data_IF_736255035511
#
_entry.id   IF_736255035511
#
_cell.length_a   1.000
_cell.length_b   1.000
_cell.length_c   1.000
_cell.angle_alpha   90.00
_cell.angle_beta   90.00
_cell.angle_gamma   90.00
#
_symmetry.space_group_name_H-M   'P 1'
#
loop_
_entity.id
_entity.type
_entity.pdbx_description
1 polymer ?
#
# COMPACT_ATOMS: atom_id res chain seq x y z
N UNK A 1 15.70 6.94 -16.35
CA UNK A 1 16.53 7.68 -16.06
C UNK A 1 16.31 8.82 -16.38
N UNK A 2 15.74 9.82 -14.63
CA UNK A 2 16.01 11.17 -14.73
C UNK A 2 15.03 11.45 -13.55
N UNK A 3 15.33 10.95 -12.39
CA UNK A 3 14.87 10.89 -11.26
C UNK A 3 15.93 12.75 -11.03
N UNK A 4 15.05 14.34 -10.98
CA UNK A 4 15.83 15.57 -11.07
C UNK A 4 15.34 15.48 -9.71
N UNK A 5 16.68 15.32 -8.53
CA UNK A 5 16.62 15.52 -7.24
C UNK A 5 15.71 16.77 -7.24
N UNK A 6 14.86 17.11 -6.23
CA UNK A 6 14.10 18.47 -6.04
C UNK A 6 14.23 19.30 -4.83
N UNK A 7 15.84 18.79 -4.38
CA UNK A 7 16.29 19.59 -3.60
C UNK A 7 17.51 20.44 -3.94
N UNK A 8 17.41 21.76 -3.96
CA UNK A 8 18.66 22.34 -3.85
C UNK A 8 20.07 21.60 -3.43
N UNK A 9 21.12 21.63 -4.35
CA UNK A 9 22.21 21.29 -3.31
C UNK A 9 22.56 22.01 -2.09
N UNK A 10 22.72 21.64 -0.95
CA UNK A 10 23.41 21.96 0.22
C UNK A 10 25.20 21.75 -0.12
N UNK A 11 25.18 22.78 0.13
CA UNK A 11 27.14 23.21 0.03
C UNK A 11 27.88 22.47 -0.33
N UNK A 12 28.68 22.26 -1.83
CA UNK A 12 29.91 21.21 -2.17
C UNK A 12 30.51 20.60 -0.84
N UNK A 13 30.63 19.58 -0.58
CA UNK A 13 31.37 19.19 0.59
C UNK A 13 32.41 18.61 -0.89
N UNK A 14 33.41 18.96 -0.74
CA UNK A 14 34.20 18.24 -1.38
C UNK A 14 35.05 17.02 -0.74
N UNK A 15 34.64 15.89 -1.39
CA UNK A 15 34.90 14.51 -0.61
C UNK A 15 36.27 13.87 -1.98
N UNK A 16 37.31 13.57 -0.89
CA UNK A 16 37.98 13.51 -1.95
C UNK A 16 37.83 11.64 -2.66
N UNK A 17 38.63 11.49 -3.66
CA UNK A 17 38.32 10.61 -4.28
C UNK A 17 38.65 9.38 -4.22
N UNK A 18 39.27 8.94 -3.13
CA UNK A 18 39.58 7.48 -2.91
C UNK A 18 38.65 6.78 -1.84
N UNK A 19 37.56 6.96 -1.70
CA UNK A 19 36.52 6.76 -0.84
C UNK A 19 35.21 6.14 -1.47
N UNK A 20 35.42 6.11 -3.03
CA UNK A 20 34.06 5.52 -3.72
C UNK A 20 33.24 4.27 -3.49
N UNK A 21 34.35 3.54 -3.59
CA UNK A 21 33.94 1.73 -3.44
C UNK A 21 33.87 1.76 -2.07
N UNK A 22 34.64 2.04 -1.05
CA UNK A 22 34.40 1.86 0.43
C UNK A 22 32.97 2.69 0.63
N UNK A 23 32.23 3.66 0.14
CA UNK A 23 31.21 4.14 0.90
C UNK A 23 30.15 3.21 0.05
N UNK A 24 30.32 2.09 -0.96
CA UNK A 24 29.15 1.54 -1.67
C UNK A 24 29.04 0.49 -0.71
N UNK A 25 29.75 0.40 -0.09
CA UNK A 25 29.70 -0.72 0.92
C UNK A 25 29.85 -1.24 2.06
N UNK A 26 30.02 0.66 2.36
CA UNK A 26 30.00 0.57 4.38
C UNK A 26 29.00 1.67 4.69
N UNK A 27 27.99 0.93 4.84
CA UNK A 27 26.61 2.04 5.05
C UNK A 27 26.57 2.73 6.36
N UNK A 28 26.29 3.95 6.17
CA UNK A 28 26.08 5.39 6.53
C UNK A 28 27.20 6.35 6.97
N UNK A 29 27.43 7.45 6.24
CA UNK A 29 28.28 8.46 6.42
C UNK A 29 27.60 8.98 7.96
N UNK A 30 28.51 8.29 8.91
CA UNK A 30 27.96 8.71 10.12
C UNK A 30 27.73 10.15 10.89
N UNK A 31 28.74 11.45 9.81
CA UNK A 31 28.25 12.41 9.62
C UNK A 31 27.69 13.28 9.78
N UNK A 32 26.79 12.81 8.73
CA UNK A 32 25.24 13.33 8.25
C UNK A 32 24.01 12.78 9.35
N UNK A 33 24.77 12.09 10.15
CA UNK A 33 23.79 12.57 11.48
C UNK A 33 24.20 13.30 12.67
N UNK A 34 24.19 14.88 12.58
CA UNK A 34 24.60 15.44 13.25
C UNK A 34 23.98 15.10 14.46
N UNK A 35 24.13 14.66 15.82
CA UNK A 35 23.12 14.47 17.01
C UNK A 35 22.56 15.54 17.43
N UNK A 36 23.10 16.89 17.29
CA UNK A 36 22.22 18.35 17.82
C UNK A 36 20.81 19.01 17.12
N UNK A 37 20.26 17.84 16.47
CA UNK A 37 19.40 18.17 15.94
C UNK A 37 18.03 17.34 15.46
N UNK A 38 18.23 15.88 16.36
CA UNK A 38 17.15 15.00 15.96
C UNK A 38 16.36 15.25 17.19
N UNK A 39 15.41 15.82 16.89
CA UNK A 39 14.07 15.54 17.47
C UNK A 39 13.60 14.12 17.51
N UNK A 40 13.70 13.47 18.90
CA UNK A 40 13.41 12.08 18.70
C UNK A 40 11.76 12.12 18.83
N UNK A 41 11.25 11.47 17.62
CA UNK A 41 9.91 11.92 17.65
C UNK A 41 8.97 10.86 19.02
N UNK A 42 8.33 11.89 19.69
CA UNK A 42 7.65 10.83 20.47
C UNK A 42 6.66 10.16 20.10
N UNK A 43 5.93 9.02 20.13
CA UNK A 43 4.82 8.21 19.73
C UNK A 43 3.76 9.64 19.67
N UNK A 44 3.57 9.82 20.99
CA UNK A 44 2.77 10.99 21.38
C UNK A 44 2.54 12.37 20.26
N UNK A 45 3.49 12.46 19.55
CA UNK A 45 3.33 13.81 18.56
C UNK A 45 2.94 13.11 17.37
N UNK A 46 3.13 12.03 16.95
CA UNK A 46 2.51 11.55 16.02
C UNK A 46 1.16 11.46 15.96
N UNK A 47 -0.02 10.75 17.32
CA UNK A 47 -1.10 11.21 17.01
C UNK A 47 -1.81 12.50 17.63
N UNK A 48 -0.89 13.66 17.98
CA UNK A 48 -1.22 15.33 18.27
C UNK A 48 -1.13 15.32 16.63
N UNK A 49 -1.29 15.01 15.64
CA UNK A 49 -1.16 15.73 14.28
C UNK A 49 -2.47 15.37 13.57
N UNK A 50 -3.06 16.36 12.88
CA UNK A 50 -4.46 16.55 12.55
C UNK A 50 -5.01 15.28 11.72
N UNK A 51 -5.52 14.55 11.51
CA UNK A 51 -6.04 13.51 10.52
C UNK A 51 -5.39 12.30 10.58
N UNK A 52 -4.32 12.33 11.51
CA UNK A 52 -3.07 11.04 11.18
C UNK A 52 -4.31 9.79 12.08
N UNK A 53 -4.55 9.99 13.09
CA UNK A 53 -5.28 8.38 13.53
C UNK A 53 -6.35 8.20 12.98
N UNK A 54 -6.90 9.11 12.13
CA UNK A 54 -7.96 8.46 10.93
C UNK A 54 -7.11 7.51 9.94
N UNK A 55 -6.36 8.15 9.31
CA UNK A 55 -5.24 7.89 8.31
C UNK A 55 -4.73 6.19 8.67
N UNK A 56 -4.40 6.42 10.06
CA UNK A 56 -3.36 5.35 10.79
C UNK A 56 -4.80 3.49 10.86
N UNK A 57 -6.21 4.37 11.12
CA UNK A 57 -7.51 3.33 10.74
C UNK A 57 -7.49 2.67 9.22
N UNK A 58 -7.49 3.96 8.56
CA UNK A 58 -7.52 3.32 6.99
C UNK A 58 -6.47 2.49 6.54
N UNK A 59 -5.39 2.90 7.08
CA UNK A 59 -3.98 2.17 7.21
C UNK A 59 -4.98 1.01 7.44
N UNK A 60 -4.68 0.27 8.28
CA UNK A 60 -5.18 -0.98 9.40
C UNK A 60 -6.27 -1.65 8.38
N UNK A 61 -7.18 -1.04 7.62
CA UNK A 61 -8.39 -1.48 7.21
C UNK A 61 -7.67 -2.23 5.81
N UNK A 62 -7.26 -1.01 5.31
CA UNK A 62 -6.73 -1.64 3.90
C UNK A 62 -5.76 -2.84 4.03
N UNK A 63 -4.41 -2.67 4.87
CA UNK A 63 -3.94 -3.99 5.21
C UNK A 63 -4.66 -5.48 5.65
N UNK A 64 -5.94 -5.07 6.18
CA UNK A 64 -6.48 -6.00 7.07
C UNK A 64 -7.41 -7.02 5.58
N UNK A 65 -7.96 -6.15 4.76
CA UNK A 65 -9.01 -6.46 3.82
C UNK A 65 -8.21 -7.03 2.63
N UNK A 66 -6.55 -6.59 2.58
CA UNK A 66 -5.75 -7.14 1.53
C UNK A 66 -4.69 -8.20 2.03
N UNK A 67 -4.94 -8.74 3.71
CA UNK A 67 -4.09 -9.72 4.13
C UNK A 67 -5.09 -11.22 4.46
N UNK A 68 -6.60 -10.55 3.99
CA UNK A 68 -7.34 -11.84 4.32
C UNK A 68 -7.50 -12.45 3.25
N UNK A 69 -7.60 -11.72 2.14
CA UNK A 69 -7.81 -12.12 0.59
C UNK A 69 -6.54 -12.83 0.27
N UNK A 70 -5.08 -12.25 0.92
CA UNK A 70 -3.85 -12.98 0.33
C UNK A 70 -3.78 -14.52 0.72
N UNK A 71 -4.24 -14.51 2.21
CA UNK A 71 -3.92 -15.75 2.78
C UNK A 71 -5.62 -16.66 2.19
N UNK A 72 -6.35 -16.45 2.06
CA UNK A 72 -7.34 -16.72 1.16
C UNK A 72 -7.62 -17.71 -0.24
N UNK A 73 -6.52 -16.71 -0.95
CA UNK A 73 -6.78 -16.95 -2.87
C UNK A 73 -5.51 -17.94 -3.15
N UNK A 74 -4.26 -18.17 -2.25
CA UNK A 74 -3.61 -19.28 -2.81
C UNK A 74 -4.46 -20.70 -2.95
N UNK A 75 -5.09 -21.03 -1.32
CA UNK A 75 -6.22 -21.65 -1.17
C UNK A 75 -7.08 -22.55 -1.76
N UNK A 76 -7.75 -20.78 -2.72
CA UNK A 76 -8.84 -20.97 -4.01
C UNK A 76 -8.36 -21.62 -4.68
N UNK A 77 -7.70 -21.23 -5.22
CA UNK A 77 -6.43 -21.38 -6.50
C UNK A 77 -6.38 -22.77 -6.78
N UNK A 78 -5.91 -23.55 -5.81
CA UNK A 78 -5.09 -24.80 -5.66
C UNK A 78 -6.88 -25.64 -5.38
N UNK A 79 -7.42 -25.49 -4.68
CA UNK A 79 -8.34 -25.84 -3.80
C UNK A 79 -9.96 -26.26 -4.93
N UNK A 80 -10.55 -24.50 -5.46
CA UNK A 80 -11.49 -24.85 -6.34
C UNK A 80 -11.15 -24.38 -7.34
N UNK A 81 -10.08 -23.74 -7.86
CA UNK A 81 -9.78 -23.79 -9.54
C UNK A 81 -8.87 -24.65 -9.94
N UNK A 82 -8.67 -25.51 -9.22
CA UNK A 82 -7.66 -26.64 -9.50
C UNK A 82 -5.94 -26.32 -10.12
N UNK A 83 -5.49 -25.02 -9.95
CA UNK A 83 -4.35 -24.51 -10.32
C UNK A 83 -3.32 -24.89 -9.56
N UNK A 84 -2.16 -25.13 -10.64
CA UNK A 84 -1.00 -25.53 -10.37
C UNK A 84 -0.46 -24.28 -9.54
N UNK A 85 0.96 -24.71 -8.73
CA UNK A 85 1.69 -23.74 -7.88
C UNK A 85 2.45 -22.78 -9.35
N UNK A 86 2.86 -23.17 -10.29
CA UNK A 86 3.07 -22.92 -11.63
C UNK A 86 1.95 -21.35 -11.72
N UNK A 87 0.72 -21.76 -12.13
CA UNK A 87 -0.36 -21.10 -12.94
C UNK A 87 -0.57 -20.29 -11.71
N UNK A 88 -0.59 -20.02 -10.54
CA UNK A 88 -0.29 -19.07 -9.54
C UNK A 88 0.84 -18.12 -9.66
N UNK A 89 2.00 -18.77 -9.90
CA UNK A 89 3.14 -17.55 -10.18
C UNK A 89 2.67 -17.20 -11.18
N UNK A 90 1.99 -17.19 -12.64
CA UNK A 90 1.68 -16.62 -13.72
C UNK A 90 0.90 -15.32 -13.01
N UNK A 91 0.13 -16.12 -12.38
CA UNK A 91 -0.48 -15.28 -12.38
C UNK A 91 -0.57 -13.92 -11.44
N UNK A 92 0.14 -13.90 -10.24
CA UNK A 92 1.36 -13.12 -9.61
C UNK A 92 2.18 -11.96 -10.40
N UNK A 93 2.53 -12.87 -11.24
CA UNK A 93 3.65 -12.20 -12.18
C UNK A 93 2.71 -11.22 -12.85
N UNK A 94 1.69 -11.79 -13.68
CA UNK A 94 0.82 -10.96 -14.85
C UNK A 94 0.27 -9.49 -13.41
N UNK A 95 -0.21 -10.34 -12.68
CA UNK A 95 -1.07 -8.78 -11.37
C UNK A 95 0.31 -7.54 -11.35
N UNK A 96 1.45 -8.49 -11.00
CA UNK A 96 2.69 -7.12 -10.35
C UNK A 96 3.04 -6.39 -11.42
N UNK A 97 2.90 -6.99 -13.20
CA UNK A 97 2.91 -6.41 -14.15
C UNK A 97 2.57 -5.67 -14.41
N UNK A 98 0.86 -5.73 -14.45
CA UNK A 98 -0.45 -4.91 -14.79
C UNK A 98 -0.26 -3.71 -13.51
N UNK A 99 0.18 -3.82 -12.33
CA UNK A 99 0.08 -2.72 -11.46
C UNK A 99 1.02 -2.17 -11.37
N UNK A 100 2.44 -2.56 -12.45
CA UNK A 100 3.41 -1.84 -12.46
C UNK A 100 3.10 -0.49 -13.31
N UNK A 101 2.75 -0.94 -14.79
CA UNK A 101 2.30 -0.29 -15.27
C UNK A 101 0.68 0.88 -14.93
N UNK A 102 -0.07 0.89 -13.86
CA UNK A 102 -0.62 1.53 -13.63
C UNK A 102 -0.26 2.14 -12.60
N UNK A 103 0.56 2.01 -12.16
CA UNK A 103 1.65 3.07 -10.94
C UNK A 103 2.43 4.26 -11.56
N UNK A 104 2.91 3.56 -13.03
CA UNK A 104 3.98 4.21 -13.42
C UNK A 104 2.90 5.45 -15.03
N UNK A 105 2.58 4.85 -15.95
CA UNK A 105 2.07 5.94 -17.07
C UNK A 105 0.74 5.85 -16.75
N UNK A 106 -0.25 5.17 -16.04
CA UNK A 106 -1.50 5.31 -15.76
C UNK A 106 -1.87 6.36 -14.35
N UNK A 107 -1.22 6.19 -13.59
CA UNK A 107 -1.60 6.96 -12.26
C UNK A 107 -1.00 8.33 -12.37
N UNK A 108 0.17 8.77 -13.43
CA UNK A 108 0.67 10.17 -13.34
C UNK A 108 -0.24 10.66 -14.34
N UNK A 109 -0.94 9.58 -15.53
CA UNK A 109 -2.29 10.78 -16.05
C UNK A 109 -3.17 10.87 -15.13
N UNK A 110 -3.95 10.16 -14.45
CA UNK A 110 -4.73 10.02 -13.48
C UNK A 110 -4.66 11.69 -12.92
N UNK A 111 -3.46 11.61 -11.64
CA UNK A 111 -3.26 12.53 -10.37
C UNK A 111 -2.73 13.91 -11.88
N UNK A 112 -3.26 14.38 -13.16
CA UNK A 112 -3.29 15.52 -13.92
C UNK A 112 -4.72 15.76 -14.54
N UNK A 113 -5.70 14.79 -13.85
CA UNK A 113 -7.19 15.39 -13.84
C UNK A 113 -7.53 14.72 -12.48
N UNK A 114 -7.24 14.36 -11.76
CA UNK A 114 -7.74 13.86 -10.57
C UNK A 114 -6.71 14.54 -8.88
N UNK A 115 -7.34 14.48 -7.68
CA UNK A 115 -6.94 14.76 -6.99
C UNK A 115 -6.26 12.95 -6.56
N UNK A 116 -5.19 13.46 -5.11
CA UNK A 116 -5.12 12.25 -4.67
C UNK A 116 -6.07 11.26 -3.92
N UNK A 117 -6.89 12.35 -3.28
CA UNK A 117 -8.30 11.59 -2.32
C UNK A 117 -9.32 11.36 -3.10
N UNK A 118 -9.76 11.56 -4.54
CA UNK A 118 -10.31 11.18 -5.02
C UNK A 118 -9.75 10.09 -6.17
N UNK A 119 -8.63 9.55 -6.25
CA UNK A 119 -8.06 8.37 -6.54
C UNK A 119 -8.28 7.25 -5.64
N UNK A 120 -7.87 7.85 -3.70
CA UNK A 120 -8.16 6.81 -3.26
C UNK A 120 -9.62 6.19 -2.97
N UNK A 121 -10.57 7.31 -3.20
CA UNK A 121 -11.97 7.24 -3.40
C UNK A 121 -12.55 5.65 -5.08
N UNK A 122 -12.01 6.37 -5.65
CA UNK A 122 -12.21 5.49 -6.93
C UNK A 122 -11.59 4.21 -6.92
N UNK A 123 -10.32 4.12 -6.45
CA UNK A 123 -9.70 3.10 -6.30
C UNK A 123 -10.49 2.02 -5.48
N UNK A 124 -10.29 2.45 -4.12
CA UNK A 124 -11.01 1.61 -3.15
C UNK A 124 -12.67 0.62 -3.75
N UNK A 125 -13.36 1.91 -4.67
CA UNK A 125 -14.83 1.44 -5.08
C UNK A 125 -14.41 -0.36 -5.93
N UNK A 126 -12.70 0.21 -6.77
CA UNK A 126 -13.08 -0.85 -7.61
C UNK A 126 -12.49 -1.69 -7.19
N UNK A 127 -11.57 -2.06 -5.72
CA UNK A 127 -11.04 -2.97 -5.07
C UNK A 127 -12.24 -3.79 -4.46
N UNK A 128 -13.14 -2.86 -3.74
CA UNK A 128 -14.35 -3.82 -3.22
C UNK A 128 -15.10 -4.28 -4.10
N UNK A 129 -15.23 -3.92 -5.28
CA UNK A 129 -16.11 -4.54 -6.24
C UNK A 129 -15.05 -5.97 -6.89
N UNK A 130 -14.14 -5.80 -7.47
CA UNK A 130 -12.92 -7.17 -7.58
C UNK A 130 -13.65 -8.06 -6.23
N UNK A 131 -13.07 -7.52 -4.77
CA UNK A 131 -12.93 -8.89 -4.20
C UNK A 131 -14.70 -9.88 -4.20
N UNK A 132 -15.76 -9.37 -4.23
CA UNK A 132 -16.81 -9.94 -4.87
C UNK A 132 -16.38 -10.67 -6.49
N UNK A 133 -15.83 -10.71 -7.46
CA UNK A 133 -15.62 -11.45 -8.48
C UNK A 133 -14.41 -12.29 -7.98
N UNK A 134 -13.27 -12.57 -6.65
CA UNK A 134 -13.25 -13.17 -6.40
C UNK A 134 -13.20 -14.73 -5.49
N UNK A 135 -14.89 -14.17 -5.41
CA UNK A 135 -15.54 -15.21 -4.72
C UNK A 135 -16.15 -16.43 -6.10
N UNK A 136 -16.12 -15.98 -6.89
CA UNK A 136 -16.69 -16.92 -8.49
C UNK A 136 -15.45 -17.95 -8.48
N UNK A 137 -16.05 -19.18 -8.91
CA UNK A 137 -15.13 -20.03 -9.08
C UNK A 137 -14.46 -20.25 -10.93
N UNK A 138 -15.55 -19.09 -11.81
CA UNK A 138 -14.71 -18.95 -12.86
C UNK A 138 -13.81 -18.35 -13.01
N UNK A 139 -12.93 -18.94 -14.52
CA UNK A 139 -11.92 -18.19 -14.66
C UNK A 139 -11.77 -16.84 -15.66
N UNK A 140 -12.62 -16.58 -15.86
CA UNK A 140 -13.15 -15.18 -16.64
C UNK A 140 -13.58 -14.19 -15.28
N UNK A 141 -14.00 -14.73 -14.30
CA UNK A 141 -14.51 -13.89 -13.33
C UNK A 141 -13.15 -13.38 -12.47
N UNK A 142 -11.88 -14.01 -12.51
CA UNK A 142 -10.82 -14.00 -11.77
C UNK A 142 -9.70 -13.48 -12.57
N UNK A 143 -9.74 -13.39 -14.16
CA UNK A 143 -9.07 -12.70 -14.95
C UNK A 143 -9.52 -11.15 -14.60
N UNK A 144 -10.83 -10.86 -14.84
CA UNK A 144 -11.38 -9.63 -14.62
C UNK A 144 -10.74 -8.90 -13.44
N UNK A 145 -11.07 -9.87 -12.02
CA UNK A 145 -10.78 -9.64 -10.79
C UNK A 145 -9.03 -8.87 -10.71
N UNK A 146 -8.49 -9.71 -11.48
CA UNK A 146 -7.04 -9.27 -11.32
C UNK A 146 -6.88 -8.13 -12.30
N UNK A 147 -7.39 -7.87 -13.09
CA UNK A 147 -7.35 -6.47 -13.58
C UNK A 147 -7.84 -5.68 -12.82
N UNK A 148 -8.84 -5.64 -12.40
CA UNK A 148 -9.74 -4.81 -11.66
C UNK A 148 -8.82 -4.47 -9.97
N UNK A 149 -8.21 -5.25 -9.42
CA UNK A 149 -6.95 -5.32 -8.60
C UNK A 149 -6.43 -4.59 -8.95
N UNK A 150 -5.31 -4.88 -9.95
CA UNK A 150 -4.08 -3.96 -10.50
C UNK A 150 -4.49 -2.69 -10.76
N UNK A 151 -5.36 -2.54 -11.33
CA UNK A 151 -5.87 -0.90 -11.27
C UNK A 151 -6.18 -0.31 -10.06
N UNK A 152 -7.24 -0.84 -9.31
CA UNK A 152 -7.68 -0.17 -7.67
C UNK A 152 -6.58 0.06 -7.13
N UNK A 153 -5.39 -0.99 -6.71
CA UNK A 153 -4.73 -0.78 -5.45
C UNK A 153 -3.53 0.22 -6.78
N UNK A 154 -2.97 -0.16 -7.91
CA UNK A 154 -2.26 0.87 -8.22
C UNK A 154 -2.47 2.26 -8.45
N UNK A 155 -3.93 2.87 -8.26
CA UNK A 155 -4.90 4.05 -8.23
C UNK A 155 -4.46 4.48 -6.59
N UNK A 156 -5.33 3.40 -5.65
CA UNK A 156 -5.55 3.94 -4.32
C UNK A 156 -3.86 3.85 -3.17
N UNK A 157 -3.45 2.98 -3.79
CA UNK A 157 -2.28 2.67 -2.55
C UNK A 157 -1.08 4.07 -2.58
N UNK A 158 -0.44 4.23 -3.81
CA UNK A 158 0.33 5.17 -3.75
C UNK A 158 -0.64 6.43 -3.76
N UNK A 159 -1.40 6.98 -3.92
CA UNK A 159 -2.10 8.22 -3.80
C UNK A 159 -2.29 8.39 -2.09
N UNK A 160 -2.60 7.12 -1.47
CA UNK A 160 -3.24 7.09 -0.02
C UNK A 160 -1.53 7.34 0.57
N UNK A 161 -0.97 6.68 0.76
CA UNK A 161 0.68 7.15 0.77
C UNK A 161 0.76 8.44 0.66
N UNK A 162 0.87 8.85 -0.30
CA UNK A 162 1.20 10.75 -0.81
C UNK A 162 0.55 11.29 0.47
N UNK A 163 -0.86 11.08 0.92
CA UNK A 163 -1.68 11.96 1.35
C UNK A 163 -0.98 11.34 3.02
N UNK A 164 -0.93 10.42 3.64
CA UNK A 164 -0.21 10.05 4.35
C UNK A 164 1.14 11.00 4.62
N UNK A 165 1.99 10.78 3.81
CA UNK A 165 3.55 11.56 3.92
C UNK A 165 3.17 13.11 3.94
N UNK A 166 2.17 13.65 3.42
CA UNK A 166 1.92 14.64 3.63
C UNK A 166 1.75 15.72 4.43
N UNK A 167 0.42 14.88 4.89
CA UNK A 167 -0.03 15.19 6.20
C UNK A 167 1.04 14.92 7.74
N UNK A 168 1.88 14.11 7.52
CA UNK A 168 3.07 13.99 8.61
C UNK A 168 4.27 15.05 8.51
N UNK A 169 3.99 15.75 7.68
CA UNK A 169 4.95 16.89 6.77
C UNK A 169 6.45 16.71 7.03
N UNK A 170 7.69 17.33 6.68
CA UNK A 170 9.13 16.98 6.35
C UNK A 170 9.72 15.97 8.06
N UNK A 171 9.33 16.75 9.02
CA UNK A 171 10.28 16.57 10.18
C UNK A 171 9.39 15.28 11.01
N UNK A 172 8.18 14.96 10.84
CA UNK A 172 7.69 13.44 11.30
C UNK A 172 7.40 12.29 10.01
N UNK A 173 7.87 12.87 9.28
CA UNK A 173 7.33 11.59 7.81
C UNK A 173 7.84 10.20 8.46
N UNK A 174 9.12 10.14 8.46
CA UNK A 174 9.76 8.96 9.08
C UNK A 174 8.99 8.24 10.50
N UNK A 175 8.56 8.83 11.63
CA UNK A 175 8.07 8.51 12.37
C UNK A 175 6.48 8.43 12.15
N UNK A 176 6.12 8.92 11.49
CA UNK A 176 4.66 8.42 10.84
C UNK A 176 4.13 7.03 10.36
N UNK A 177 5.25 6.94 9.24
CA UNK A 177 5.30 5.82 8.54
C UNK A 177 5.83 4.49 9.37
N UNK A 178 6.59 4.77 10.29
CA UNK A 178 6.95 3.97 11.55
C UNK A 178 5.96 3.31 12.31
N UNK A 179 5.21 4.41 12.60
CA UNK A 179 3.75 4.17 13.02
C UNK A 179 2.66 2.81 12.62
N UNK A 180 2.67 4.32 10.89
CA UNK A 180 1.45 3.02 9.64
C UNK A 180 2.15 1.95 9.38
N UNK A 181 3.39 1.48 9.31
CA UNK A 181 3.91 0.32 9.67
C UNK A 181 3.80 -0.65 10.68
N UNK A 182 3.72 -0.18 11.86
CA UNK A 182 3.41 -1.43 13.17
C UNK A 182 1.57 -1.63 12.75
N UNK A 183 0.87 -0.61 12.19
CA UNK A 183 -0.75 -0.83 12.26
C UNK A 183 -0.83 -2.12 10.80
N UNK A 184 0.07 -2.00 10.02
CA UNK A 184 -0.08 -2.82 8.97
C UNK A 184 0.12 -4.17 9.19
N UNK A 185 1.72 -3.81 9.95
CA UNK A 185 1.64 -5.31 10.63
C UNK A 185 0.60 -6.14 11.70
N UNK A 186 0.50 -4.84 12.48
CA UNK A 186 -1.00 -5.73 13.46
C UNK A 186 -1.70 -6.04 12.49
N UNK A 187 -2.42 -5.31 11.41
CA UNK A 187 -3.46 -5.77 10.76
C UNK A 187 -2.99 -7.19 9.50
N UNK A 188 -1.80 -7.17 8.94
CA UNK A 188 -1.55 -8.14 8.74
C UNK A 188 -1.47 -9.55 9.09
N UNK A 189 -0.94 -9.33 10.49
CA UNK A 189 -1.18 -10.32 11.90
C UNK A 189 -2.60 -11.08 12.04
N UNK A 190 -3.66 -10.39 12.33
CA UNK A 190 -4.95 -10.01 12.09
C UNK A 190 -5.35 -11.40 11.06
N UNK A 191 -5.44 -10.32 9.41
CA UNK A 191 -5.66 -10.62 8.22
C UNK A 191 -5.22 -12.04 7.72
N UNK A 192 -4.11 -12.25 7.85
CA UNK A 192 -3.66 -13.77 7.28
C UNK A 192 -3.73 -14.75 8.58
N UNK A 193 -4.08 -14.41 9.87
CA UNK A 193 -4.72 -15.31 10.50
C UNK A 193 -6.52 -15.52 10.46
N UNK A 194 -7.00 -14.30 10.35
CA UNK A 194 -8.44 -14.49 9.74
C UNK A 194 -8.58 -15.16 8.56
N UNK A 195 -7.78 -15.07 7.72
CA UNK A 195 -7.97 -15.06 5.98
C UNK A 195 -7.91 -16.65 5.83
N UNK A 196 -6.98 -17.16 6.51
CA UNK A 196 -7.12 -18.71 6.80
C UNK A 196 -8.37 -19.30 7.07
N UNK A 197 -8.40 -18.69 8.68
CA UNK A 197 -9.53 -19.70 9.37
C UNK A 197 -11.03 -19.38 8.59
N UNK A 198 -11.33 -18.22 7.90
CA UNK A 198 -12.72 -18.14 7.06
C UNK A 198 -12.61 -18.99 6.23
N UNK A 199 -11.28 -18.91 5.51
CA UNK A 199 -11.34 -19.99 3.90
C UNK A 199 -11.86 -21.44 4.24
N UNK A 200 -11.38 -21.87 5.76
CA UNK A 200 -11.47 -23.13 6.23
C UNK A 200 -12.47 -23.32 6.58
N UNK A 201 -13.70 -22.20 6.42
CA UNK A 201 -14.89 -22.14 7.41
C UNK A 201 -16.03 -22.16 6.28
N UNK A 202 -15.73 -21.08 5.44
CA UNK A 202 -17.11 -20.29 4.76
C UNK A 202 -16.24 -20.33 3.06
N UNK A 203 -15.37 -20.74 2.79
CA UNK A 203 -14.24 -21.17 1.01
C UNK A 203 -14.33 -19.91 0.53
N UNK A 204 -15.05 -19.55 -0.54
CA UNK A 204 -14.96 -18.36 -1.33
C UNK A 204 -15.62 -17.60 -0.75
N UNK A 205 -16.61 -17.22 -0.15
CA UNK A 205 -17.13 -16.48 0.71
C UNK A 205 -16.26 -15.78 1.58
N UNK A 206 -15.12 -15.95 1.97
CA UNK A 206 -14.39 -14.86 2.53
C UNK A 206 -13.85 -13.68 1.75
N UNK A 207 -13.67 -13.92 0.79
CA UNK A 207 -13.43 -12.52 -0.37
C UNK A 207 -14.58 -11.61 -0.35
N UNK A 208 -15.60 -12.08 -0.15
CA UNK A 208 -17.03 -10.85 0.37
C UNK A 208 -16.97 -9.96 1.49
N UNK A 209 -15.96 -11.47 2.37
CA UNK A 209 -15.43 -10.17 3.32
C UNK A 209 -14.30 -9.42 3.63
N UNK A 210 -13.32 -9.72 2.80
CA UNK A 210 -12.42 -8.53 2.26
C UNK A 210 -13.20 -7.86 1.64
N UNK A 211 -13.88 -7.80 0.68
CA UNK A 211 -14.70 -7.25 -0.08
C UNK A 211 -15.26 -6.03 1.06
N UNK A 212 -16.30 -6.48 1.89
CA UNK A 212 -16.88 -6.09 2.55
C UNK A 212 -15.53 -4.86 3.73
N UNK A 213 -14.56 -5.44 3.76
CA UNK A 213 -13.85 -4.43 4.80
C UNK A 213 -13.15 -3.08 4.02
N UNK A 214 -12.95 -3.37 2.24
CA UNK A 214 -12.58 -2.46 1.68
C UNK A 214 -14.03 -1.15 1.34
N UNK A 215 -15.23 -1.91 0.84
CA UNK A 215 -16.04 -1.14 0.99
C UNK A 215 -16.48 0.18 2.20
N UNK A 216 -16.20 -0.51 3.61
CA UNK A 216 -15.44 0.26 4.76
C UNK A 216 -14.74 1.55 4.60
N UNK A 217 -13.56 0.98 3.93
CA UNK A 217 -12.61 1.87 3.71
C UNK A 217 -13.07 2.87 2.50
N UNK A 218 -13.96 2.64 1.61
CA UNK A 218 -14.79 2.81 0.77
C UNK A 218 -15.43 4.61 0.87
N UNK A 219 -16.47 3.54 2.72
CA UNK A 219 -17.35 4.33 2.66
C UNK A 219 -16.56 5.98 3.53
N UNK A 220 -15.35 5.37 4.48
CA UNK A 220 -14.88 6.34 5.02
C UNK A 220 -13.67 7.21 4.39
N UNK A 221 -13.38 6.88 3.20
CA UNK A 221 -12.56 7.64 1.83
C UNK A 221 -13.27 9.13 2.04
N UNK A 222 -14.34 9.44 1.60
CA UNK A 222 -15.33 10.05 1.50
C UNK A 222 -14.93 11.23 2.57
N UNK A 223 -14.29 10.79 3.72
CA UNK A 223 -14.19 11.73 4.26
C UNK A 223 -12.70 12.99 3.73
N UNK A 224 -11.81 11.91 3.42
CA UNK A 224 -10.38 12.61 2.45
C UNK A 224 -10.58 13.77 1.89
N UNK A 225 -11.65 13.55 0.58
CA UNK A 225 -12.28 15.23 -0.26
C UNK A 225 -12.58 16.01 0.93
N UNK A 226 -13.17 16.31 2.41
CA UNK A 226 -13.57 17.15 3.00
C UNK A 226 -12.13 17.72 4.22
N UNK A 227 -11.42 17.36 3.81
CA UNK A 227 -9.85 17.35 4.26
C UNK A 227 -9.03 18.16 3.48
N UNK A 228 -9.09 19.20 3.97
CA UNK A 228 -8.20 20.82 2.94
C UNK A 228 -7.13 20.90 3.82
#
# INVERSE_FOLDING_TARGET
>A
FLLRESKPPSKEILVPEETTIRKVFSQECRDCYSPENTIKPRLRDVFKLEYISFLLVLYFLIFLGFNIYYAAFPTHAAKDLKWSVTQLGIFYAVLSGIMALVQGPVLRKALKRFSEEKLVVIGSIILGTNFILFASNSIISVSVALILFAVGNGLMWPSFMSILSRRAGSKLQGAVQGVAGSFGGLASIVGLTLGGFLYNSVGGATFLISGGVIFVVFAMSFRLLKMK
#
